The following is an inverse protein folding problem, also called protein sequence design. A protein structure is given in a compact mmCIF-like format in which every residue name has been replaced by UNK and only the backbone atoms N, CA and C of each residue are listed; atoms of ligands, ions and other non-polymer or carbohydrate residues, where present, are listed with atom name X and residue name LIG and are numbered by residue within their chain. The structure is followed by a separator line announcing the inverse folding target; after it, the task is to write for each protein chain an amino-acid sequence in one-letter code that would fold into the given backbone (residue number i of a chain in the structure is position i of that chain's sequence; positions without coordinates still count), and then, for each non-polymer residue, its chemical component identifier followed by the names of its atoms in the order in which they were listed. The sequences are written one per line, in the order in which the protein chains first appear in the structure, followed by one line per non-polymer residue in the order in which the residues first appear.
data_IF_022715836429
#
_entry.id   IF_022715836429
#
_cell.length_a   1.000
_cell.length_b   1.000
_cell.length_c   1.000
_cell.angle_alpha   90.00
_cell.angle_beta   90.00
_cell.angle_gamma   90.00
#
_symmetry.space_group_name_H-M   'P 1'
#
loop_
_entity.id
_entity.type
_entity.pdbx_description
1 polymer ?
#
# COMPACT_ATOMS: atom_id res chain seq x y z
N UNK A 1 -4.51 17.38 12.92
CA UNK A 1 -5.24 16.81 11.74
C UNK A 1 -6.70 16.24 11.95
N UNK A 2 -7.47 15.69 11.24
CA UNK A 2 -8.49 15.24 11.03
C UNK A 2 -8.74 14.50 9.71
N UNK A 3 -8.82 13.35 9.18
CA UNK A 3 -9.33 12.77 8.12
C UNK A 3 -10.04 11.66 7.87
N UNK A 4 -11.77 12.26 7.12
CA UNK A 4 -12.95 11.20 7.22
C UNK A 4 -13.23 11.10 5.79
N UNK A 5 -13.64 9.67 5.16
CA UNK A 5 -13.73 9.48 3.66
C UNK A 5 -14.94 8.39 4.07
N UNK A 6 -15.83 7.66 3.20
CA UNK A 6 -17.24 7.51 3.34
C UNK A 6 -16.03 5.20 3.65
N UNK A 7 -17.41 5.02 4.50
CA UNK A 7 -16.67 3.25 4.63
C UNK A 7 -16.77 2.63 3.77
N UNK A 8 -17.26 2.73 2.70
CA UNK A 8 -17.68 1.75 1.49
C UNK A 8 -17.94 2.90 0.15
N UNK A 9 -17.51 2.19 -0.76
CA UNK A 9 -17.70 3.06 -2.47
C UNK A 9 -17.71 2.00 -3.12
N UNK A 10 -17.78 2.48 -4.50
CA UNK A 10 -18.51 1.41 -5.60
C UNK A 10 -16.97 1.44 -6.30
N UNK A 11 -16.79 0.41 -7.00
CA UNK A 11 -15.33 0.80 -8.19
C UNK A 11 -16.06 1.58 -9.63
N UNK A 12 -14.82 2.00 -10.08
CA UNK A 12 -15.57 3.04 -10.97
C UNK A 12 -15.93 4.34 -10.89
N UNK A 13 -16.13 4.56 -9.18
CA UNK A 13 -16.75 5.98 -8.71
C UNK A 13 -15.46 6.66 -7.81
N UNK A 14 -15.42 7.76 -7.09
CA UNK A 14 -14.54 8.82 -6.70
C UNK A 14 -14.76 8.51 -5.14
N UNK A 15 -14.02 8.43 -4.29
CA UNK A 15 -14.06 8.73 -2.61
C UNK A 15 -13.60 10.22 -2.38
N UNK A 16 -14.64 10.97 -1.99
CA UNK A 16 -14.45 12.15 -1.35
C UNK A 16 -13.53 11.85 0.07
N UNK A 17 -12.76 13.15 0.45
CA UNK A 17 -11.91 13.13 1.31
C UNK A 17 -12.07 13.90 2.05
N UNK A 18 -12.18 14.22 3.04
CA UNK A 18 -12.29 15.61 3.73
C UNK A 18 -10.98 15.99 5.02
N UNK A 19 -10.50 16.58 5.11
CA UNK A 19 -9.03 16.77 5.61
C UNK A 19 -9.69 18.21 6.38
N UNK A 20 -9.59 18.47 7.89
CA UNK A 20 -9.79 19.47 8.32
C UNK A 20 -8.31 19.59 9.50
N UNK A 21 -7.67 20.64 9.41
CA UNK A 21 -6.86 21.40 10.16
C UNK A 21 -6.82 22.53 11.30
N UNK A 22 -5.98 22.29 12.39
CA UNK A 22 -6.65 23.48 13.28
C UNK A 22 -5.65 24.81 13.68
N UNK A 23 -4.65 24.23 12.28
CA UNK A 23 -3.93 25.41 11.92
C UNK A 23 -3.81 25.28 10.41
N UNK A 24 -4.03 26.63 9.63
CA UNK A 24 -3.81 26.37 8.48
C UNK A 24 -2.20 25.91 7.95
N UNK A 25 -1.37 25.21 7.01
CA UNK A 25 -0.79 24.55 5.81
C UNK A 25 -0.45 24.10 5.38
N UNK A 26 0.24 23.26 4.47
CA UNK A 26 0.22 22.44 3.33
C UNK A 26 0.26 20.73 4.15
N UNK A 27 -0.24 19.55 3.40
CA UNK A 27 -0.71 18.46 3.71
C UNK A 27 -0.56 17.82 2.22
N UNK A 28 -0.14 16.75 2.47
CA UNK A 28 0.37 15.45 1.65
C UNK A 28 -1.01 14.47 1.49
N UNK A 29 -1.74 13.93 0.41
CA UNK A 29 -3.06 12.80 1.26
C UNK A 29 -2.19 11.37 -0.14
N UNK A 30 -2.19 10.60 0.81
CA UNK A 30 -1.88 9.47 -0.36
C UNK A 30 -3.44 8.23 -0.24
N UNK A 31 -3.59 7.36 -1.07
CA UNK A 31 -4.41 6.53 -1.05
C UNK A 31 -4.34 5.19 -1.73
N UNK A 32 -4.08 4.15 -0.60
CA UNK A 32 -2.36 2.81 -1.50
C UNK A 32 -3.58 1.85 -1.24
N UNK A 33 -3.45 0.81 -1.38
CA UNK A 33 -4.02 -0.35 -1.51
C UNK A 33 -3.64 -1.32 -0.44
N UNK A 34 -4.19 -2.03 0.55
CA UNK A 34 -4.18 -2.37 1.80
C UNK A 34 -3.14 -3.71 1.84
N UNK A 35 -3.77 -4.28 1.08
CA UNK A 35 -2.13 -5.60 0.77
C UNK A 35 -1.37 -5.30 0.57
N UNK A 36 -0.93 -4.04 -0.53
CA UNK A 36 0.82 -4.08 -0.93
C UNK A 36 1.50 -3.15 0.83
N UNK A 37 0.47 -2.29 1.26
CA UNK A 37 1.01 -1.77 2.68
C UNK A 37 0.98 -3.06 3.60
N UNK A 38 0.45 -3.44 3.42
CA UNK A 38 0.64 -4.80 4.41
C UNK A 38 1.82 -5.69 4.32
N UNK A 39 2.04 -5.88 3.20
CA UNK A 39 3.38 -6.93 2.51
C UNK A 39 4.50 -6.38 2.49
N UNK A 40 4.75 -4.65 2.68
CA UNK A 40 5.77 -4.01 3.03
C UNK A 40 5.61 -3.57 4.45
N UNK A 41 4.79 -3.88 5.51
CA UNK A 41 4.90 -3.45 6.91
C UNK A 41 4.65 -2.28 6.94
N UNK A 42 4.34 -1.27 5.86
CA UNK A 42 4.45 -0.13 5.82
C UNK A 42 3.28 0.92 7.20
N UNK A 43 4.27 1.44 7.32
CA UNK A 43 3.01 2.25 8.37
C UNK A 43 3.38 4.44 7.79
N UNK A 44 1.76 4.86 8.28
CA UNK A 44 1.64 6.09 8.12
C UNK A 44 3.16 6.80 8.66
N UNK A 45 3.42 7.86 7.74
CA UNK A 45 4.72 8.17 8.23
C UNK A 45 4.49 9.31 9.55
N UNK A 46 5.08 9.77 10.36
CA UNK A 46 4.88 10.76 11.51
C UNK A 46 5.86 11.60 11.42
N UNK A 47 6.08 12.41 11.05
CA UNK A 47 6.77 14.25 10.94
C UNK A 47 7.01 14.25 12.35
N UNK A 48 6.48 14.77 13.13
CA UNK A 48 7.17 14.44 14.66
C UNK A 48 7.97 13.79 15.01
N UNK A 49 7.47 12.17 15.06
CA UNK A 49 8.59 11.26 15.02
C UNK A 49 10.09 11.35 14.68
N UNK A 50 9.93 11.71 13.22
CA UNK A 50 11.08 11.92 12.28
C UNK A 50 11.78 12.81 12.68
N UNK A 51 11.10 14.23 13.10
CA UNK A 51 12.42 15.43 13.52
C UNK A 51 12.60 15.67 14.87
N UNK A 52 11.99 14.93 15.53
CA UNK A 52 12.16 14.33 17.15
C UNK A 52 12.93 13.51 17.28
N UNK A 53 13.29 12.58 16.47
CA UNK A 53 13.74 10.92 16.82
C UNK A 53 15.38 11.13 17.25
N UNK A 54 15.66 11.17 18.00
CA UNK A 54 17.49 10.95 18.45
C UNK A 54 18.23 10.40 17.27
N UNK A 55 19.20 11.02 16.90
CA UNK A 55 19.74 11.14 16.05
C UNK A 55 21.09 10.25 16.23
N UNK A 56 21.07 9.09 15.61
CA UNK A 56 22.51 8.00 15.98
C UNK A 56 23.85 8.77 16.09
N UNK A 57 24.48 8.93 16.91
CA UNK A 57 25.71 9.54 17.06
C UNK A 57 26.84 8.93 16.18
N UNK A 58 26.98 9.94 14.97
CA UNK A 58 27.77 9.62 14.34
C UNK A 58 29.41 9.81 14.59
N UNK A 59 30.11 9.87 15.76
CA UNK A 59 31.19 9.95 16.32
C UNK A 59 31.79 8.27 16.13
N UNK A 60 32.61 8.19 15.08
CA UNK A 60 33.20 7.43 15.42
C UNK A 60 34.62 7.58 16.71
N UNK A 61 34.52 6.65 17.79
CA UNK A 61 35.46 6.53 18.86
C UNK A 61 36.37 5.62 18.26
N UNK A 62 37.56 6.11 17.79
CA UNK A 62 39.11 5.77 17.56
C UNK A 62 39.55 4.90 19.10
N UNK A 63 39.53 4.08 19.71
CA UNK A 63 40.30 3.68 20.71
C UNK A 63 41.47 3.52 20.52
N UNK A 64 42.51 3.74 21.24
CA UNK A 64 44.08 3.61 20.95
C UNK A 64 44.48 1.46 21.30
N UNK A 65 43.51 1.22 22.11
CA UNK A 65 43.50 -0.27 22.02
C UNK A 65 43.48 -1.12 20.68
N UNK A 66 43.05 -0.57 19.47
CA UNK A 66 42.60 -1.37 18.42
C UNK A 66 44.28 -0.67 17.32
N UNK A 67 44.82 0.06 17.92
CA UNK A 67 46.36 0.34 17.54
C UNK A 67 47.58 -0.58 17.97
N UNK A 68 47.21 -0.96 19.47
CA UNK A 68 48.06 -1.84 20.39
C UNK A 68 47.50 -3.56 20.33
N UNK A 69 46.50 -3.80 19.75
CA UNK A 69 45.92 -4.87 19.93
C UNK A 69 45.13 -5.09 18.28
N UNK A 70 46.20 -5.20 17.25
CA UNK A 70 45.77 -5.55 15.97
C UNK A 70 44.84 -6.35 15.55
N UNK A 71 44.56 -7.70 16.68
CA UNK A 71 44.34 -8.83 15.86
C UNK A 71 42.69 -8.93 16.82
N UNK A 72 42.60 -8.08 17.79
CA UNK A 72 41.10 -8.02 18.26
C UNK A 72 39.90 -7.60 17.23
N UNK A 73 40.53 -6.75 16.75
CA UNK A 73 39.81 -6.45 15.31
C UNK A 73 39.42 -7.37 14.09
N UNK A 74 39.74 -8.13 13.98
CA UNK A 74 39.67 -9.35 13.18
C UNK A 74 38.11 -10.51 13.21
N UNK A 75 38.38 -10.04 14.74
CA UNK A 75 37.61 -11.19 14.97
C UNK A 75 35.88 -11.03 14.94
N UNK A 76 35.76 -9.50 14.46
CA UNK A 76 34.35 -9.41 13.81
C UNK A 76 34.04 -10.15 12.56
N UNK A 77 34.00 -11.12 12.55
CA UNK A 77 33.44 -11.84 11.20
C UNK A 77 32.16 -11.12 11.25
N UNK A 78 32.21 -10.23 9.87
CA UNK A 78 30.76 -10.55 9.53
C UNK A 78 29.70 -11.59 9.03
N UNK A 79 28.88 -11.66 10.16
CA UNK A 79 27.73 -12.87 10.02
C UNK A 79 27.45 -12.66 8.26
N UNK A 80 28.08 -12.98 7.14
CA UNK A 80 27.51 -13.01 6.22
C UNK A 80 26.71 -14.49 6.17
N UNK A 81 25.00 -13.74 6.46
CA UNK A 81 24.26 -15.25 6.14
C UNK A 81 23.78 -15.47 4.54
N UNK A 82 23.63 -16.82 4.44
CA UNK A 82 24.52 -17.69 3.33
C UNK A 82 23.46 -17.25 2.04
N UNK A 83 22.73 -16.32 2.03
CA UNK A 83 21.07 -16.21 1.19
C UNK A 83 21.43 -15.38 -0.04
N UNK A 84 22.49 -15.12 -0.54
CA UNK A 84 23.60 -13.92 -1.16
C UNK A 84 23.62 -15.01 -2.46
N UNK A 85 23.34 -15.95 -2.79
CA UNK A 85 24.12 -17.17 -3.94
C UNK A 85 22.47 -17.54 -4.96
N UNK A 86 21.37 -17.56 -4.27
CA UNK A 86 19.86 -17.64 -5.01
C UNK A 86 19.57 -16.63 -5.64
N UNK A 87 20.21 -15.43 -5.83
CA UNK A 87 19.52 -14.46 -7.04
C UNK A 87 19.69 -14.41 -8.47
N UNK A 88 20.59 -15.35 -8.80
CA UNK A 88 20.64 -15.61 -10.29
C UNK A 88 19.57 -16.60 -11.21
N UNK A 89 18.82 -17.21 -10.32
CA UNK A 89 17.55 -17.86 -10.93
C UNK A 89 16.53 -16.83 -11.31
N UNK A 90 16.41 -16.02 -11.95
CA UNK A 90 14.86 -15.07 -13.07
C UNK A 90 14.10 -16.50 -13.78
N UNK A 91 13.63 -17.14 -12.72
CA UNK A 91 12.33 -17.57 -13.35
C UNK A 91 11.99 -16.71 -14.47
N UNK A 92 11.72 -16.25 -15.68
CA UNK A 92 11.06 -15.64 -16.59
C UNK A 92 9.90 -16.33 -16.37
N UNK A 93 8.94 -16.41 -16.06
CA UNK A 93 7.88 -17.09 -16.13
C UNK A 93 7.22 -16.61 -17.70
N UNK A 94 7.57 -17.12 -18.48
CA UNK A 94 6.79 -16.87 -19.71
C UNK A 94 4.97 -16.30 -19.82
N UNK A 95 4.71 -16.33 -19.05
CA UNK A 95 2.83 -16.24 -19.18
C UNK A 95 2.98 -15.04 -18.37
N UNK A 96 2.89 -13.44 -18.50
CA UNK A 96 2.15 -12.51 -18.17
C UNK A 96 0.72 -12.87 -17.47
N UNK A 97 0.89 -12.85 -16.63
CA UNK A 97 -0.22 -12.83 -16.01
C UNK A 97 -0.77 -11.52 -16.12
N UNK A 98 -2.34 -11.31 -16.67
CA UNK A 98 -2.93 -9.69 -16.61
C UNK A 98 -3.19 -9.66 -14.87
N UNK A 99 -2.20 -9.15 -14.36
CA UNK A 99 -2.34 -8.99 -12.60
C UNK A 99 -3.09 -7.44 -12.59
N UNK A 100 -3.82 -6.71 -12.27
CA UNK A 100 -4.26 -5.16 -12.50
C UNK A 100 -3.47 -4.66 -11.09
N UNK A 101 -3.17 -3.86 -11.32
CA UNK A 101 -2.43 -2.85 -10.68
C UNK A 101 -3.04 -2.34 -9.44
N UNK A 102 -2.71 -2.26 -8.52
CA UNK A 102 -2.83 -1.81 -7.08
C UNK A 102 -3.24 -0.42 -7.36
N UNK A 103 -4.47 -0.30 -6.47
CA UNK A 103 -4.62 1.23 -6.01
C UNK A 103 -3.26 2.05 -5.76
N UNK A 104 -2.89 3.34 -6.26
CA UNK A 104 -1.67 3.75 -5.80
C UNK A 104 -1.78 5.34 -6.32
N UNK A 105 -2.23 6.39 -5.50
CA UNK A 105 -2.68 7.56 -5.35
C UNK A 105 -2.35 8.31 -4.46
N UNK A 106 -1.75 9.99 -4.77
CA UNK A 106 -1.36 11.11 -4.42
C UNK A 106 -1.79 12.29 -4.58
N UNK A 107 -2.07 13.08 -3.72
CA UNK A 107 -2.76 14.45 -4.11
C UNK A 107 -1.76 15.31 -4.52
N UNK A 108 -0.29 15.39 -4.52
CA UNK A 108 0.57 16.35 -4.56
C UNK A 108 0.19 17.28 -2.95
N UNK A 109 1.22 18.31 -3.04
CA UNK A 109 1.36 19.11 -1.79
C UNK A 109 -0.07 20.21 -2.18
N UNK A 110 -1.29 20.19 -1.26
CA UNK A 110 -2.37 20.41 -1.45
C UNK A 110 -2.16 21.83 0.25
N UNK A 111 -2.89 22.90 0.17
CA UNK A 111 -2.90 23.80 1.11
C UNK A 111 -4.40 23.43 1.99
N UNK A 112 -4.08 22.85 3.35
CA UNK A 112 -4.78 22.76 4.21
C UNK A 112 -5.46 23.77 5.46
N UNK A 113 -7.11 23.70 5.68
CA UNK A 113 -7.32 24.59 6.61
C UNK A 113 -8.67 23.87 7.22
N UNK A 114 -9.63 24.91 7.83
CA UNK A 114 -10.62 24.42 8.73
C UNK A 114 -11.18 23.41 8.10
N UNK A 115 -11.40 23.05 6.41
CA UNK A 115 -11.83 22.30 5.91
C UNK A 115 -11.39 22.33 4.38
N UNK A 116 -10.92 20.82 3.38
CA UNK A 116 -10.27 20.95 2.43
C UNK A 116 -11.31 19.59 1.76
N UNK A 117 -11.50 19.61 0.89
CA UNK A 117 -11.91 17.95 0.44
C UNK A 117 -10.99 18.04 -0.98
N UNK A 118 -10.81 16.54 -0.97
CA UNK A 118 -10.05 16.52 -2.14
C UNK A 118 -10.89 14.68 -3.00
N UNK A 119 -10.66 14.64 -3.96
CA UNK A 119 -11.31 13.55 -4.39
C UNK A 119 -10.27 12.68 -5.40
N UNK A 120 -10.30 11.43 -5.14
CA UNK A 120 -9.39 10.30 -5.11
C UNK A 120 -10.26 9.48 -6.56
N UNK A 121 -9.45 8.97 -7.76
CA UNK A 121 -10.27 8.08 -8.65
C UNK A 121 -10.13 6.74 -8.21
N UNK A 122 -11.35 5.96 -8.14
CA UNK A 122 -11.49 4.40 -8.05
C UNK A 122 -11.62 4.12 -9.43
N UNK A 123 -10.48 3.10 -9.27
CA UNK A 123 -10.33 2.46 -10.92
C UNK A 123 -12.08 1.52 -10.78
N UNK A 124 -12.16 1.00 -12.07
CA UNK A 124 -13.85 -0.08 -12.35
C UNK A 124 -13.45 -1.35 -11.74
N UNK A 125 -11.76 -1.54 -11.86
CA UNK A 125 -11.46 -3.09 -11.70
C UNK A 125 -11.13 -3.36 -9.92
N UNK A 126 -10.75 -2.12 -9.37
CA UNK A 126 -10.39 -2.42 -8.31
C UNK A 126 -12.01 -2.88 -6.92
N UNK A 127 -11.70 -3.83 -6.04
CA UNK A 127 -11.70 -4.01 -5.46
C UNK A 127 -11.05 -4.35 -3.99
N UNK A 128 -11.24 -3.83 -2.94
CA UNK A 128 -10.47 -4.14 -2.01
C UNK A 128 -10.31 -2.83 -1.19
N UNK A 129 -9.32 -2.71 0.32
CA UNK A 129 -9.19 -1.74 1.29
C UNK A 129 -8.50 -1.14 0.83
N UNK A 130 -8.30 0.30 0.87
CA UNK A 130 -7.64 1.16 0.36
C UNK A 130 -7.59 2.47 1.95
N UNK A 131 -6.20 2.17 2.35
CA UNK A 131 -5.84 2.94 3.44
C UNK A 131 -5.78 4.57 2.64
N UNK A 132 -5.79 5.14 3.09
CA UNK A 132 -6.07 6.70 2.85
C UNK A 132 -5.21 7.54 3.94
N UNK A 133 -3.87 8.24 3.98
CA UNK A 133 -3.02 8.94 4.57
C UNK A 133 -3.20 9.83 4.60
N UNK A 134 -2.81 10.89 5.45
CA UNK A 134 -2.40 12.44 5.66
C UNK A 134 -1.51 12.93 6.52
N UNK A 135 -0.16 13.49 5.82
CA UNK A 135 0.83 14.19 6.62
C UNK A 135 0.60 15.91 6.41
N UNK A 136 0.46 16.42 7.31
CA UNK A 136 0.59 18.10 7.16
C UNK A 136 1.35 18.46 7.75
N UNK A 137 1.73 19.70 7.35
CA UNK A 137 2.56 20.62 8.48
C UNK A 137 2.06 22.33 7.64
N UNK A 138 2.72 22.79 9.30
CA UNK A 138 2.69 24.10 9.48
C UNK A 138 3.59 25.04 10.32
N UNK A 139 4.30 26.34 9.51
CA UNK A 139 5.24 26.36 10.29
C UNK A 139 5.60 26.16 12.24
N UNK A 140 4.49 26.16 12.98
CA UNK A 140 4.91 25.80 14.17
C UNK A 140 4.01 24.11 14.72
N UNK A 141 3.78 23.51 13.64
CA UNK A 141 3.21 22.13 13.86
C UNK A 141 3.07 21.45 12.37
N UNK A 142 3.03 19.98 13.32
CA UNK A 142 3.20 18.69 12.25
C UNK A 142 1.94 17.68 12.67
N UNK A 143 1.63 16.59 11.79
CA UNK A 143 0.74 15.91 12.36
C UNK A 143 0.13 14.81 11.00
N UNK A 144 -0.13 13.99 11.42
CA UNK A 144 -0.56 12.61 10.90
C UNK A 144 -2.32 12.40 11.40
N UNK A 145 -2.88 11.73 10.07
CA UNK A 145 -3.99 10.98 9.95
C UNK A 145 -4.06 10.25 9.36
N UNK A 146 -5.00 8.51 9.57
CA UNK A 146 -5.62 7.95 8.49
C UNK A 146 -6.67 7.64 8.95
N UNK A 147 -7.43 6.67 7.58
CA UNK A 147 -8.37 6.24 7.70
C UNK A 147 -8.08 4.92 6.28
N UNK A 148 -9.65 4.06 6.53
CA UNK A 148 -9.62 3.47 5.28
C UNK A 148 -11.22 3.45 4.88
N UNK A 149 -11.05 2.77 3.52
CA UNK A 149 -12.33 2.54 2.91
C UNK A 149 -12.08 1.21 2.36
N UNK A 150 -13.76 0.74 2.00
CA UNK A 150 -13.59 -0.23 1.41
C UNK A 150 -14.50 -0.22 -0.12
N UNK A 151 -13.42 -0.43 -1.11
CA UNK A 151 -14.24 -0.54 -2.69
C UNK A 151 -14.70 -2.05 -2.80
N UNK A 152 -15.80 -1.92 -2.99
CA UNK A 152 -16.79 -3.26 -3.04
C UNK A 152 -17.55 -3.13 -4.14
N UNK A 153 -17.96 -4.00 -5.30
CA UNK A 153 -19.23 -4.00 -6.28
C UNK A 153 -20.06 -4.47 -5.54
N UNK A 154 -21.25 -4.38 -5.88
CA UNK A 154 -22.12 -4.91 -5.44
C UNK A 154 -22.69 -6.28 -5.88
N UNK A 155 -21.99 -6.97 -6.87
CA UNK A 155 -21.51 -8.00 -7.21
C UNK A 155 -20.29 -8.57 -7.27
N UNK A 156 -19.64 -9.30 -7.29
CA UNK A 156 -17.89 -9.09 -7.26
C UNK A 156 -17.80 -10.81 -7.86
N UNK A 157 -17.48 -11.07 -9.59
CA UNK A 157 -17.14 -11.93 -9.69
C UNK A 157 -15.76 -12.55 -9.84
N UNK A 158 -15.56 -13.75 -9.46
CA UNK A 158 -13.92 -14.32 -9.08
C UNK A 158 -13.58 -15.51 -10.20
N UNK A 159 -13.20 -15.41 -11.77
CA UNK A 159 -13.26 -16.80 -12.15
C UNK A 159 -11.77 -17.32 -11.76
N UNK A 160 -11.87 -18.37 -11.75
CA UNK A 160 -11.01 -19.22 -11.32
C UNK A 160 -10.41 -20.47 -12.81
N UNK A 161 -9.93 -19.85 -13.80
CA UNK A 161 -9.54 -20.29 -15.07
C UNK A 161 -8.01 -20.70 -15.35
N UNK A 162 -8.21 -21.88 -16.29
CA UNK A 162 -6.39 -22.54 -16.00
C UNK A 162 -5.64 -21.05 -17.29
N UNK A 163 -4.43 -20.67 -16.77
CA UNK A 163 -4.13 -19.78 -17.60
C UNK A 163 -3.63 -19.73 -18.54
N UNK A 164 -3.17 -21.35 -18.77
CA UNK A 164 -3.23 -22.15 -20.30
C UNK A 164 -4.17 -23.19 -20.50
N UNK A 165 -4.53 -23.49 -21.99
CA UNK A 165 -4.87 -24.92 -22.10
C UNK A 165 -4.27 -24.76 -23.63
N UNK A 166 -4.30 -26.14 -24.09
CA UNK A 166 -3.38 -26.87 -25.25
C UNK A 166 -4.69 -27.27 -25.45
N UNK A 167 -4.66 -27.00 -27.04
CA UNK A 167 -5.78 -28.12 -28.08
C UNK A 167 -6.00 -29.01 -27.82
N UNK A 168 -7.41 -29.80 -27.37
CA UNK A 168 -7.54 -30.98 -26.51
C UNK A 168 -7.80 -31.31 -25.37
N UNK A 169 -6.86 -30.06 -24.67
CA UNK A 169 -7.27 -30.03 -22.88
C UNK A 169 -8.47 -29.72 -22.52
N UNK A 170 -9.34 -30.87 -21.55
CA UNK A 170 -10.69 -30.84 -20.69
C UNK A 170 -10.23 -30.15 -19.28
N UNK A 171 -10.98 -29.46 -18.86
CA UNK A 171 -10.43 -28.92 -17.83
C UNK A 171 -11.71 -27.96 -17.03
N UNK A 172 -12.13 -28.39 -15.72
CA UNK A 172 -13.19 -27.46 -14.96
C UNK A 172 -12.94 -26.32 -14.78
N UNK A 173 -13.99 -25.33 -14.78
CA UNK A 173 -13.76 -24.05 -15.09
C UNK A 173 -14.32 -23.72 -13.22
N UNK A 174 -14.35 -22.86 -12.64
CA UNK A 174 -14.92 -21.87 -11.57
C UNK A 174 -15.06 -20.83 -11.49
N UNK A 175 -16.65 -20.50 -11.34
CA UNK A 175 -16.83 -19.25 -10.63
C UNK A 175 -17.58 -18.76 -9.65
N UNK A 176 -16.84 -18.21 -8.65
CA UNK A 176 -17.25 -18.05 -7.53
C UNK A 176 -18.14 -16.49 -7.83
N UNK A 177 -18.97 -16.25 -7.55
CA UNK A 177 -20.18 -15.18 -7.28
C UNK A 177 -20.38 -14.48 -5.95
N UNK A 178 -20.22 -13.30 -5.52
CA UNK A 178 -20.25 -12.84 -4.16
C UNK A 178 -21.25 -11.83 -4.23
N UNK A 179 -22.60 -12.06 -3.72
CA UNK A 179 -23.41 -10.75 -3.43
C UNK A 179 -23.19 -9.97 -2.28
N UNK A 180 -22.56 -8.69 -2.91
CA UNK A 180 -22.51 -7.64 -1.87
C UNK A 180 -24.03 -7.08 -1.56
N UNK A 181 -25.13 -7.22 -2.01
CA UNK A 181 -26.62 -6.02 -2.09
C UNK A 181 -27.24 -6.24 -0.80
N UNK A 182 -26.82 -7.36 -0.05
CA UNK A 182 -27.56 -7.72 1.49
C UNK A 182 -28.94 -8.23 0.91
N UNK A 183 -29.17 -8.16 -0.75
CA UNK A 183 -30.70 -8.81 -0.89
C UNK A 183 -30.68 -10.24 -1.36
N UNK A 184 -31.30 -10.79 -1.35
CA UNK A 184 -31.41 -11.76 -2.29
C UNK A 184 -31.68 -11.80 -3.94
N UNK A 185 -30.65 -12.12 -4.60
CA UNK A 185 -30.59 -11.75 -6.06
C UNK A 185 -30.49 -13.41 -7.18
N UNK A 186 -31.13 -13.50 -8.19
CA UNK A 186 -30.67 -14.27 -9.20
C UNK A 186 -29.97 -13.79 -10.20
N UNK A 187 -29.05 -14.13 -10.91
CA UNK A 187 -27.67 -13.85 -11.73
C UNK A 187 -28.07 -14.78 -12.83
N UNK A 188 -28.10 -14.38 -14.19
CA UNK A 188 -27.37 -14.66 -15.65
C UNK A 188 -26.19 -15.14 -15.70
N UNK A 189 -25.53 -15.90 -15.71
CA UNK A 189 -23.71 -16.45 -16.30
C UNK A 189 -24.16 -16.17 -17.49
N UNK A 190 -23.07 -15.61 -18.31
CA UNK A 190 -22.68 -16.24 -19.85
C UNK A 190 -21.42 -16.15 -19.96
N UNK A 191 -21.09 -17.43 -20.45
CA UNK A 191 -19.55 -17.60 -20.97
C UNK A 191 -19.07 -17.74 -21.82
N UNK A 192 -18.42 -16.81 -22.72
CA UNK A 192 -18.14 -16.55 -24.22
C UNK A 192 -16.71 -17.02 -24.55
N UNK A 193 -16.73 -17.82 -25.40
CA UNK A 193 -15.14 -18.02 -25.50
C UNK A 193 -14.38 -17.03 -26.24
#
# INVERSE_FOLDING_TARGET
LRLKAPEQVLPGSAISVSLSARHPGKALIFAVDEGVLQLTAFATPDPLRYLLNDRALEVETRQMFDLLMPDHGQLRIPAFGGDMALSGGRFHNPFKRKVEPPLSWWSGIVEVGAETSVTIPIPGYYNGRVRIMAVAASPDTAGRAETDATVRGPVVLTPQLPVLASPGDEFEAALAVANNTGQPASFALALSP
#
